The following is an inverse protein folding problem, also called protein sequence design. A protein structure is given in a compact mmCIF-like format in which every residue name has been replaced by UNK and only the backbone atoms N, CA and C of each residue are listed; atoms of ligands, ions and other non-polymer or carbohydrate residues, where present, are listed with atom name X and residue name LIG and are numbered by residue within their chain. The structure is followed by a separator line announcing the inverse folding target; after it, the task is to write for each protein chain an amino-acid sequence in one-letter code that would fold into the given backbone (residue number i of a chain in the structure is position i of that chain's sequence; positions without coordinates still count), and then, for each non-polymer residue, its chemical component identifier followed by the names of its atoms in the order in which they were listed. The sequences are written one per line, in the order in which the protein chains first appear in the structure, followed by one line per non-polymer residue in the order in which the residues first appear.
data_IF_229748226888
#
_entry.id   IF_229748226888
#
_cell.length_a   1.000
_cell.length_b   1.000
_cell.length_c   1.000
_cell.angle_alpha   90.00
_cell.angle_beta   90.00
_cell.angle_gamma   90.00
#
_symmetry.space_group_name_H-M   'P 1'
#
loop_
_entity.id
_entity.type
_entity.pdbx_description
1 polymer ?
#
# COMPACT_ATOMS: atom_id res chain seq x y z
N UNK A 1 -35.85 5.66 22.11
CA UNK A 1 -34.41 5.10 22.99
C UNK A 1 -34.93 3.98 24.24
N UNK A 2 -35.69 5.07 25.61
CA UNK A 2 -35.85 4.92 26.59
C UNK A 2 -36.71 3.27 26.53
N UNK A 3 -38.21 3.48 25.48
CA UNK A 3 -39.11 2.45 25.69
C UNK A 3 -38.37 1.02 24.42
N UNK A 4 -37.51 1.50 23.89
CA UNK A 4 -37.06 -0.10 23.07
C UNK A 4 -35.71 -0.71 24.24
N UNK A 5 -35.28 -0.12 25.21
CA UNK A 5 -34.13 -0.35 26.03
C UNK A 5 -34.83 -1.42 26.94
N UNK A 6 -36.34 -0.90 27.68
CA UNK A 6 -37.39 -1.67 28.52
C UNK A 6 -38.10 -3.17 27.68
N UNK A 7 -37.72 -3.10 25.86
CA UNK A 7 -38.44 -4.24 25.42
C UNK A 7 -37.79 -5.05 25.62
N UNK A 8 -36.17 -4.98 24.79
CA UNK A 8 -35.35 -5.54 24.57
C UNK A 8 -33.42 -4.77 25.54
N UNK A 9 -34.00 -5.62 26.84
CA UNK A 9 -32.94 -5.65 27.84
C UNK A 9 -31.55 -6.29 27.54
N UNK A 10 -31.69 -7.34 27.01
CA UNK A 10 -30.71 -7.65 26.86
C UNK A 10 -29.73 -7.11 25.54
N UNK A 11 -30.28 -6.33 24.53
CA UNK A 11 -29.95 -5.37 23.83
C UNK A 11 -29.45 -3.88 24.05
N UNK A 12 -29.29 -3.55 25.49
CA UNK A 12 -29.05 -2.48 26.61
C UNK A 12 -27.70 -2.08 26.39
N UNK A 13 -27.07 -3.62 26.89
CA UNK A 13 -25.52 -3.89 26.96
C UNK A 13 -24.45 -3.31 25.66
N UNK A 14 -25.48 -3.42 24.15
CA UNK A 14 -24.64 -2.96 22.85
C UNK A 14 -24.65 -1.38 22.93
N UNK A 15 -25.60 -0.77 23.65
CA UNK A 15 -25.50 0.72 24.00
C UNK A 15 -24.92 1.60 24.59
N UNK A 16 -23.82 0.70 25.17
CA UNK A 16 -22.99 1.99 26.13
C UNK A 16 -22.46 2.67 24.68
N UNK A 17 -22.13 4.20 25.07
CA UNK A 17 -21.23 4.96 24.42
C UNK A 17 -19.69 4.42 24.40
N UNK A 18 -18.70 4.32 23.22
CA UNK A 18 -17.55 4.14 22.90
C UNK A 18 -16.87 5.32 23.73
N UNK A 19 -16.30 5.22 24.90
CA UNK A 19 -15.86 6.15 25.25
C UNK A 19 -14.18 5.99 24.59
N UNK A 20 -13.30 6.82 24.02
CA UNK A 20 -12.09 7.05 23.76
C UNK A 20 -11.26 7.87 24.99
N UNK A 21 -10.27 7.83 25.31
CA UNK A 21 -9.28 8.91 26.27
C UNK A 21 -9.51 10.24 25.30
N UNK A 22 -9.20 10.04 23.96
CA UNK A 22 -9.08 11.33 23.53
C UNK A 22 -9.97 11.15 21.88
N UNK A 23 -10.99 10.77 22.04
CA UNK A 23 -11.90 11.18 20.77
C UNK A 23 -11.86 11.73 19.43
N UNK A 24 -11.37 13.62 20.05
CA UNK A 24 -11.07 14.35 18.65
C UNK A 24 -9.60 13.69 17.82
N UNK A 25 -8.42 13.34 18.70
CA UNK A 25 -7.68 12.55 18.08
C UNK A 25 -7.32 11.81 17.20
N UNK A 26 -7.88 11.03 17.73
CA UNK A 26 -8.78 9.63 16.90
C UNK A 26 -9.49 10.01 15.48
N UNK A 27 -10.74 10.87 15.68
CA UNK A 27 -11.13 10.93 14.84
C UNK A 27 -10.22 12.22 13.47
N UNK A 28 -9.44 12.99 13.96
CA UNK A 28 -8.59 13.39 13.06
C UNK A 28 -7.55 12.22 12.68
N UNK A 29 -7.17 11.66 13.24
CA UNK A 29 -6.00 10.48 12.90
C UNK A 29 -6.74 10.00 11.84
N UNK A 30 -8.23 8.89 11.75
CA UNK A 30 -8.69 8.12 10.98
C UNK A 30 -9.23 9.36 9.27
N UNK A 31 -9.26 10.47 9.69
CA UNK A 31 -10.11 11.47 8.66
C UNK A 31 -8.68 11.81 8.05
N UNK A 32 -7.49 11.70 8.66
CA UNK A 32 -6.38 12.08 7.80
C UNK A 32 -5.90 10.85 6.92
N UNK A 33 -5.57 9.75 7.91
CA UNK A 33 -5.45 8.19 7.27
C UNK A 33 -6.73 8.03 6.12
N UNK A 34 -8.04 8.03 5.85
CA UNK A 34 -8.73 8.06 4.83
C UNK A 34 -8.84 8.84 4.01
N UNK A 35 -8.34 10.39 4.52
CA UNK A 35 -7.84 11.28 2.92
C UNK A 35 -6.84 10.67 2.17
N UNK A 36 -5.49 10.23 3.00
CA UNK A 36 -4.67 10.06 1.97
C UNK A 36 -4.87 8.59 1.52
N UNK A 37 -5.66 7.67 1.92
CA UNK A 37 -6.01 6.16 1.31
C UNK A 37 -6.69 6.48 0.22
N UNK A 38 -7.70 7.45 0.29
CA UNK A 38 -8.48 7.66 -0.76
C UNK A 38 -7.65 8.25 -2.30
N UNK A 39 -6.79 9.85 -1.54
CA UNK A 39 -6.26 10.14 -2.95
C UNK A 39 -4.95 9.34 -3.42
N UNK A 40 -4.12 8.24 -2.75
CA UNK A 40 -3.57 7.49 -2.90
C UNK A 40 -3.88 6.37 -4.23
N UNK A 41 -5.16 5.94 -3.93
CA UNK A 41 -5.70 5.09 -4.91
C UNK A 41 -6.57 5.70 -5.71
N UNK A 42 -6.94 6.92 -5.69
CA UNK A 42 -7.16 7.29 -7.07
C UNK A 42 -6.40 7.48 -8.44
N UNK A 43 -4.95 8.02 -7.62
CA UNK A 43 -4.16 8.58 -8.62
C UNK A 43 -3.07 7.15 -9.01
N UNK A 44 -3.80 6.24 -8.41
CA UNK A 44 -2.93 4.61 -8.86
C UNK A 44 -3.11 4.34 -10.31
N UNK A 45 -2.37 3.96 -10.64
CA UNK A 45 -2.39 3.78 -12.29
C UNK A 45 -1.47 2.24 -12.18
N UNK A 46 -1.84 1.51 -13.48
CA UNK A 46 -1.35 0.10 -14.05
C UNK A 46 -1.07 0.35 -15.73
N UNK A 47 0.24 0.18 -15.80
CA UNK A 47 0.86 0.77 -17.09
C UNK A 47 1.69 -0.47 -18.00
N UNK A 48 1.44 -0.65 -19.10
CA UNK A 48 2.78 -1.45 -19.50
C UNK A 48 4.34 -0.67 -19.37
N UNK A 49 4.96 -1.67 -19.44
CA UNK A 49 6.65 -0.79 -19.76
C UNK A 49 7.36 -1.99 -20.63
N UNK A 50 8.06 -1.11 -21.82
CA UNK A 50 8.73 -2.10 -22.86
C UNK A 50 9.90 -2.78 -22.03
N UNK A 51 9.73 -4.14 -21.87
CA UNK A 51 10.87 -4.27 -21.08
C UNK A 51 11.84 -5.81 -21.63
N UNK A 52 11.51 -5.49 -23.29
CA UNK A 52 12.00 -6.58 -23.94
C UNK A 52 13.39 -6.55 -24.31
N UNK A 53 14.60 -7.41 -24.11
CA UNK A 53 15.93 -7.80 -24.29
C UNK A 53 16.48 -6.75 -23.03
N UNK A 54 15.76 -6.29 -21.78
CA UNK A 54 16.48 -5.26 -20.42
C UNK A 54 16.61 -5.92 -19.34
N UNK A 55 17.74 -5.67 -19.01
CA UNK A 55 18.43 -6.26 -17.30
C UNK A 55 17.44 -5.22 -16.53
N UNK A 56 17.81 -5.49 -15.52
CA UNK A 56 17.26 -5.21 -14.33
C UNK A 56 17.40 -3.61 -14.06
N UNK A 57 18.43 -2.95 -14.29
CA UNK A 57 19.04 -1.87 -14.66
C UNK A 57 18.04 -0.71 -15.41
N UNK A 58 17.94 -1.54 -16.54
CA UNK A 58 17.31 -0.96 -17.91
C UNK A 58 15.56 -0.80 -17.54
N UNK A 59 15.20 -1.64 -16.67
CA UNK A 59 13.67 -1.83 -16.38
C UNK A 59 13.60 -0.82 -15.04
N UNK A 60 14.50 -0.93 -14.30
CA UNK A 60 13.95 0.47 -13.14
C UNK A 60 14.52 1.36 -14.03
N UNK A 61 15.01 1.62 -14.82
CA UNK A 61 14.92 3.27 -15.35
C UNK A 61 13.70 3.50 -16.27
N UNK A 62 13.24 2.98 -17.31
CA UNK A 62 12.21 3.04 -17.56
C UNK A 62 10.75 3.39 -16.48
N UNK A 63 10.71 2.40 -15.72
CA UNK A 63 10.09 2.44 -14.51
C UNK A 63 9.92 4.15 -14.10
N UNK A 64 11.21 4.31 -13.21
CA UNK A 64 11.47 5.84 -12.62
C UNK A 64 11.20 6.98 -13.76
N UNK A 65 11.53 6.55 -14.88
CA UNK A 65 11.10 7.69 -16.40
C UNK A 65 9.13 8.01 -16.41
N UNK A 66 8.66 6.66 -15.90
CA UNK A 66 7.08 6.36 -16.77
C UNK A 66 6.77 7.28 -14.75
N UNK A 67 7.18 7.81 -14.11
CA UNK A 67 6.43 8.46 -13.10
C UNK A 67 6.39 9.66 -13.61
N UNK A 68 5.02 10.49 -13.43
CA UNK A 68 4.87 11.63 -13.39
C UNK A 68 5.71 12.65 -12.49
N UNK A 69 6.33 14.13 -13.49
CA UNK A 69 7.13 15.01 -12.83
C UNK A 69 6.81 15.19 -11.45
N UNK A 70 5.21 15.78 -11.43
CA UNK A 70 4.86 16.41 -9.84
C UNK A 70 5.19 15.16 -8.81
N UNK A 71 5.91 14.06 -8.72
CA UNK A 71 5.81 13.14 -7.95
C UNK A 71 7.22 13.13 -7.46
N UNK A 72 8.02 13.55 -8.78
CA UNK A 72 9.76 13.02 -8.17
C UNK A 72 10.22 14.25 -8.57
N UNK A 73 11.44 14.69 -7.75
CA UNK A 73 12.49 15.86 -8.03
C UNK A 73 13.29 15.66 -8.86
N UNK A 74 13.99 14.44 -8.59
CA UNK A 74 15.12 13.75 -8.81
C UNK A 74 15.22 12.55 -9.31
N UNK A 75 15.03 12.33 -10.64
CA UNK A 75 14.62 10.60 -11.08
C UNK A 75 16.08 9.73 -10.84
N UNK A 76 17.29 10.43 -11.24
CA UNK A 76 18.30 10.07 -10.85
C UNK A 76 18.70 9.37 -9.67
N UNK A 77 18.11 9.98 -8.66
CA UNK A 77 18.46 9.77 -7.16
C UNK A 77 17.69 9.28 -6.75
N UNK A 78 16.29 8.91 -7.34
CA UNK A 78 15.34 7.80 -6.76
C UNK A 78 15.64 6.46 -7.47
N UNK A 79 15.80 6.38 -8.79
CA UNK A 79 16.78 5.54 -8.93
C UNK A 79 17.76 4.51 -8.61
N UNK A 80 18.98 5.39 -8.26
CA UNK A 80 19.26 5.28 -7.45
C UNK A 80 19.94 4.28 -5.94
N UNK A 81 18.56 5.24 -5.14
CA UNK A 81 18.26 4.83 -4.30
C UNK A 81 17.10 3.21 -4.22
N UNK A 82 16.49 2.41 -5.53
CA UNK A 82 15.80 1.77 -5.62
C UNK A 82 17.05 0.75 -6.09
N UNK A 83 17.62 0.69 -6.76
CA UNK A 83 19.02 0.14 -6.59
C UNK A 83 19.94 -0.18 -5.57
N UNK A 84 19.87 0.59 -5.11
CA UNK A 84 20.53 0.34 -3.33
C UNK A 84 19.73 -0.55 -2.76
N UNK A 85 18.17 -0.35 -3.07
CA UNK A 85 17.33 -1.23 -1.86
C UNK A 85 17.56 -2.72 -2.48
N UNK A 86 17.57 -3.00 -4.10
CA UNK A 86 17.78 -4.10 -4.38
C UNK A 86 18.78 -5.37 -4.20
N UNK A 87 20.23 -3.93 -4.27
CA UNK A 87 21.35 -4.64 -3.85
C UNK A 87 21.50 -5.04 -2.11
N UNK A 88 20.58 -4.41 -1.31
CA UNK A 88 20.63 -4.43 0.02
C UNK A 88 19.81 -5.80 0.54
N UNK A 89 18.71 -5.70 -0.57
CA UNK A 89 17.83 -7.34 0.09
C UNK A 89 17.04 -7.73 -1.22
N UNK A 90 16.34 -8.41 -1.24
CA UNK A 90 15.57 -9.03 -2.36
C UNK A 90 14.57 -8.60 -2.22
N UNK A 91 13.98 -7.96 -3.23
CA UNK A 91 12.55 -7.44 -3.51
C UNK A 91 11.59 -8.11 -4.29
N UNK A 92 11.73 -9.33 -4.48
CA UNK A 92 11.02 -10.14 -5.37
C UNK A 92 9.52 -10.86 -4.44
N UNK A 93 8.70 -11.12 -3.98
CA UNK A 93 7.74 -11.37 -3.46
C UNK A 93 7.40 -13.12 -3.82
N UNK A 94 7.62 -14.12 -2.72
CA UNK A 94 7.66 -15.59 -3.04
C UNK A 94 6.59 -16.06 -3.63
N UNK A 95 6.50 -16.98 -3.54
CA UNK A 95 5.36 -17.52 -4.54
C UNK A 95 4.48 -17.08 -5.35
N UNK A 96 4.94 -15.62 -6.04
CA UNK A 96 5.00 -14.77 -6.75
C UNK A 96 5.63 -14.26 -8.10
N UNK A 97 4.93 -13.92 -8.94
CA UNK A 97 5.15 -13.17 -9.98
C UNK A 97 5.45 -11.62 -10.05
N UNK A 98 5.74 -11.26 -8.45
CA UNK A 98 5.77 -9.85 -7.93
C UNK A 98 7.05 -9.38 -7.52
N UNK A 99 6.98 -8.02 -7.80
CA UNK A 99 7.92 -6.98 -7.03
C UNK A 99 7.52 -6.23 -6.37
N UNK A 100 7.98 -5.61 -5.07
CA UNK A 100 7.85 -4.70 -4.80
C UNK A 100 8.89 -3.67 -4.59
N UNK A 101 9.05 -2.56 -5.36
CA UNK A 101 9.89 -1.76 -5.49
C UNK A 101 9.63 -0.50 -4.80
N UNK A 102 10.26 0.30 -3.63
CA UNK A 102 9.78 0.71 -2.76
C UNK A 102 11.23 1.75 -2.04
N UNK A 103 10.54 2.95 -1.91
CA UNK A 103 11.68 3.89 -1.60
C UNK A 103 11.35 5.38 -0.58
N UNK A 104 11.86 5.89 0.44
CA UNK A 104 11.80 7.02 0.76
C UNK A 104 12.75 8.09 0.25
N UNK A 105 12.90 9.04 0.10
CA UNK A 105 13.72 10.11 -0.14
C UNK A 105 13.23 11.58 -0.09
N UNK A 106 13.98 12.52 -0.18
CA UNK A 106 13.87 13.78 -0.58
C UNK A 106 13.61 14.28 -1.94
N UNK A 107 13.80 13.48 -2.65
CA UNK A 107 14.04 13.30 -4.11
C UNK A 107 12.14 12.92 -4.58
N UNK A 108 11.54 12.64 -3.98
CA UNK A 108 10.19 12.65 -3.50
C UNK A 108 9.23 13.59 -3.32
N UNK A 109 8.60 14.05 -4.23
CA UNK A 109 7.50 15.06 -3.65
C UNK A 109 5.96 14.77 -2.93
N UNK A 110 6.16 14.48 -3.29
CA UNK A 110 4.40 13.62 -3.11
C UNK A 110 4.36 11.66 -3.00
N UNK A 111 3.72 11.10 -2.22
CA UNK A 111 3.48 9.41 -2.44
C UNK A 111 2.97 9.27 -3.60
N UNK A 112 3.44 8.27 -4.13
CA UNK A 112 3.20 7.42 -5.27
C UNK A 112 2.79 6.26 -5.57
N UNK A 113 1.68 5.76 -5.95
CA UNK A 113 1.05 4.00 -6.03
C UNK A 113 1.40 3.92 -7.51
N UNK A 114 1.95 2.77 -8.16
CA UNK A 114 2.26 2.40 -9.53
C UNK A 114 2.34 1.20 -9.23
N UNK A 115 1.59 0.35 -10.97
CA UNK A 115 1.49 -1.33 -11.32
C UNK A 115 2.08 -1.39 -12.46
N UNK A 116 3.45 -1.72 -12.94
CA UNK A 116 3.75 -1.89 -14.36
C UNK A 116 3.70 -3.62 -14.54
N UNK A 117 3.27 -3.64 -14.94
CA UNK A 117 3.46 -4.59 -16.54
C UNK A 117 4.34 -4.89 -17.15
N UNK A 118 5.07 -5.97 -16.94
CA UNK A 118 6.47 -5.81 -17.93
C UNK A 118 6.22 -7.17 -19.44
N UNK A 119 6.62 -6.52 -20.31
CA UNK A 119 6.15 -7.16 -21.47
C UNK A 119 6.94 -8.26 -21.64
N UNK A 120 8.14 -8.23 -21.14
CA UNK A 120 9.03 -9.65 -21.15
C UNK A 120 9.10 -9.91 -19.47
N UNK A 121 9.46 -10.99 -19.14
CA UNK A 121 9.70 -11.08 -16.99
C UNK A 121 10.94 -11.46 -16.80
N UNK A 122 11.05 -10.50 -15.75
CA UNK A 122 12.93 -10.24 -15.41
C UNK A 122 12.55 -11.63 -14.26
N UNK A 123 13.91 -12.08 -14.06
CA UNK A 123 14.23 -12.79 -13.40
C UNK A 123 14.98 -11.88 -12.00
N UNK A 124 14.25 -12.44 -11.27
CA UNK A 124 14.79 -11.59 -10.18
C UNK A 124 14.79 -12.44 -8.41
N UNK A 125 15.50 -12.26 -7.52
CA UNK A 125 15.73 -13.04 -6.09
C UNK A 125 14.19 -12.74 -5.32
N UNK A 126 13.34 -13.26 -4.42
CA UNK A 126 12.43 -13.30 -3.78
C UNK A 126 12.79 -13.09 -2.27
N UNK A 127 12.03 -12.23 -1.53
CA UNK A 127 12.76 -12.59 0.10
C UNK A 127 13.05 -13.65 0.63
N UNK A 128 12.57 -14.80 0.28
CA UNK A 128 13.08 -16.26 0.69
C UNK A 128 14.41 -16.73 0.03
N UNK A 129 15.05 -15.85 -0.65
CA UNK A 129 16.13 -16.40 -1.89
C UNK A 129 15.25 -17.31 -3.13
N UNK A 130 14.48 -17.61 -3.25
CA UNK A 130 14.18 -18.29 -4.25
C UNK A 130 13.88 -16.95 -5.40
N UNK A 131 14.54 -17.91 -6.70
CA UNK A 131 14.37 -17.21 -7.66
C UNK A 131 13.04 -17.54 -8.37
N UNK A 132 12.40 -16.17 -8.65
CA UNK A 132 11.09 -15.81 -9.17
C UNK A 132 11.05 -14.90 -10.72
N UNK A 133 10.25 -15.45 -11.90
CA UNK A 133 10.28 -14.56 -13.17
C UNK A 133 9.23 -13.21 -12.88
N UNK A 134 9.15 -12.24 -12.33
CA UNK A 134 8.85 -11.00 -12.09
C UNK A 134 8.05 -10.38 -13.31
N UNK A 135 6.71 -10.30 -13.58
CA UNK A 135 5.70 -9.83 -14.86
C UNK A 135 5.35 -8.78 -14.51
N UNK A 136 5.00 -8.38 -12.99
CA UNK A 136 4.18 -7.05 -12.62
C UNK A 136 5.37 -6.42 -11.57
N UNK A 137 5.89 -5.44 -11.85
CA UNK A 137 6.32 -4.30 -11.08
C UNK A 137 5.51 -3.42 -9.81
N UNK A 138 5.21 -3.56 -8.80
CA UNK A 138 4.36 -2.54 -7.34
C UNK A 138 5.65 -1.88 -7.81
N UNK A 139 5.33 -0.27 -7.67
CA UNK A 139 6.12 0.71 -7.25
C UNK A 139 5.38 1.71 -6.25
N UNK A 140 6.06 2.03 -5.20
CA UNK A 140 5.76 3.08 -3.97
C UNK A 140 6.77 3.67 -3.61
N UNK A 141 6.70 5.05 -4.00
CA UNK A 141 7.47 6.04 -3.43
C UNK A 141 7.05 7.36 -2.62
N UNK A 142 7.62 7.22 -1.34
CA UNK A 142 7.75 8.24 -0.33
C UNK A 142 8.50 9.23 -0.15
N UNK A 143 7.69 10.71 0.51
CA UNK A 143 8.64 11.62 0.75
C UNK A 143 9.58 11.28 2.19
N UNK A 144 10.48 11.96 2.01
CA UNK A 144 11.85 11.79 3.07
C UNK A 144 10.52 12.35 4.38
N UNK A 145 10.39 13.40 4.62
CA UNK A 145 8.66 13.88 5.77
C UNK A 145 7.43 13.41 5.15
N UNK A 146 7.51 11.95 6.05
CA UNK A 146 5.75 11.55 5.90
C UNK A 146 5.37 11.59 7.09
N UNK A 147 4.24 12.37 6.93
CA UNK A 147 3.15 12.28 8.41
C UNK A 147 3.01 10.89 8.85
N UNK A 148 2.65 10.63 10.11
CA UNK A 148 2.26 9.64 10.52
C UNK A 148 1.09 8.35 9.75
N UNK A 149 0.00 9.54 9.73
CA UNK A 149 -1.18 8.95 8.84
C UNK A 149 -1.00 8.47 7.68
N UNK A 150 0.16 8.95 6.56
CA UNK A 150 0.48 8.33 5.44
C UNK A 150 1.44 7.29 5.87
N UNK A 151 2.15 7.71 6.60
CA UNK A 151 3.03 6.33 7.19
C UNK A 151 2.35 4.84 7.28
N UNK A 152 0.87 4.94 7.84
CA UNK A 152 0.42 3.77 8.53
C UNK A 152 -0.35 3.04 7.29
N UNK A 153 -0.72 3.96 6.28
CA UNK A 153 -1.39 3.62 5.17
C UNK A 153 -0.44 2.88 4.19
N UNK A 154 0.62 3.75 4.33
CA UNK A 154 1.40 2.61 3.02
C UNK A 154 2.06 1.59 3.56
N UNK A 155 2.11 1.10 5.30
CA UNK A 155 2.62 0.27 6.04
C UNK A 155 1.24 -0.79 6.03
N UNK A 156 0.14 -0.54 5.72
CA UNK A 156 -0.78 -1.28 5.56
C UNK A 156 -1.38 -1.71 4.61
N UNK A 157 -0.84 -0.57 3.24
CA UNK A 157 -0.64 -1.69 1.87
C UNK A 157 0.30 -2.71 2.17
N UNK A 158 1.99 -2.71 2.26
CA UNK A 158 2.47 -3.46 2.05
C UNK A 158 2.46 -4.69 2.76
N UNK A 159 1.64 -4.91 4.03
CA UNK A 159 1.37 -5.75 4.63
C UNK A 159 0.01 -6.55 4.13
N UNK A 160 -0.49 -5.72 3.44
CA UNK A 160 -1.80 -6.68 3.20
C UNK A 160 -1.50 -7.28 2.12
N UNK A 161 -0.50 -6.71 0.95
CA UNK A 161 0.26 -7.46 -0.37
C UNK A 161 1.18 -8.71 0.27
N UNK A 162 1.50 -9.10 0.91
CA UNK A 162 2.05 -10.19 1.65
C UNK A 162 0.72 -11.15 3.00
N UNK A 163 0.27 -10.86 2.91
CA UNK A 163 -1.40 -11.39 3.87
C UNK A 163 -1.78 -12.48 3.59
N UNK A 164 -1.68 -12.81 2.28
CA UNK A 164 -2.31 -14.15 1.75
C UNK A 164 -2.16 -14.60 0.26
N UNK A 165 -1.93 -15.70 -0.42
CA UNK A 165 -1.81 -16.07 -1.75
C UNK A 165 -3.20 -15.53 -2.44
N UNK A 166 -4.35 -15.56 -2.05
CA UNK A 166 -5.62 -14.13 -3.05
C UNK A 166 -4.98 -13.02 -3.17
N UNK A 167 -4.37 -12.43 -2.27
CA UNK A 167 -3.60 -11.14 -2.18
C UNK A 167 -2.78 -10.93 -2.63
N UNK A 168 -1.81 -11.93 -3.03
CA UNK A 168 -1.12 -11.90 -3.79
C UNK A 168 -1.69 -12.11 -5.52
N UNK A 169 -1.92 -13.19 -5.35
CA UNK A 169 -2.97 -13.34 -6.56
C UNK A 169 -3.49 -12.30 -7.67
N UNK A 170 -4.76 -11.55 -6.55
CA UNK A 170 -5.35 -10.12 -7.07
C UNK A 170 -4.25 -9.01 -7.40
N UNK A 171 -3.11 -8.60 -6.71
CA UNK A 171 -1.94 -8.10 -7.27
C UNK A 171 -1.12 -8.54 -8.38
N UNK A 172 -1.22 -9.48 -8.68
CA UNK A 172 -0.65 -10.18 -10.15
C UNK A 172 -1.51 -9.82 -10.86
N UNK A 173 -3.06 -10.64 -10.97
CA UNK A 173 -3.53 -10.22 -12.04
C UNK A 173 -4.88 -9.34 -12.12
N UNK A 174 -5.32 -8.59 -10.82
CA UNK A 174 -6.32 -7.79 -10.82
C UNK A 174 -6.20 -6.34 -11.61
N UNK A 175 -7.38 -5.45 -12.11
CA UNK A 175 -7.11 -4.22 -12.40
C UNK A 175 -6.93 -3.37 -11.28
N UNK A 176 -6.38 -1.82 -11.86
CA UNK A 176 -6.82 -0.91 -10.81
C UNK A 176 -7.87 -0.80 -9.81
N UNK A 177 -8.66 -0.77 -10.62
CA UNK A 177 -9.99 -0.89 -9.88
C UNK A 177 -10.65 -1.87 -9.07
N UNK A 178 -10.04 -3.38 -8.77
CA UNK A 178 -10.46 -4.41 -8.11
C UNK A 178 -9.03 -3.72 -7.33
N UNK A 179 -8.02 -4.10 -7.67
CA UNK A 179 -7.03 -3.69 -6.52
C UNK A 179 -7.67 -2.53 -5.77
N UNK A 180 -7.71 -1.81 -5.90
CA UNK A 180 -8.30 -0.22 -5.63
C UNK A 180 -9.51 -0.74 -4.22
N UNK A 181 -10.30 -0.86 -4.66
CA UNK A 181 -11.18 -2.01 -3.78
C UNK A 181 -10.82 -2.56 -2.74
N UNK A 182 -10.38 -3.71 -3.02
CA UNK A 182 -9.63 -4.33 -2.04
C UNK A 182 -8.57 -3.89 -1.06
N UNK A 183 -7.74 -2.72 -1.59
CA UNK A 183 -6.85 -2.18 0.00
C UNK A 183 -7.89 -1.11 0.22
N UNK A 184 -9.07 -0.55 -0.15
CA UNK A 184 -10.02 -0.02 0.52
C UNK A 184 -10.37 -0.44 1.54
N UNK A 185 -10.99 -1.76 1.40
CA UNK A 185 -12.16 -2.95 1.98
C UNK A 185 -10.69 -3.28 3.25
N UNK A 186 -9.47 -3.44 3.26
CA UNK A 186 -8.71 -4.08 4.26
C UNK A 186 -8.37 -2.59 5.00
N UNK A 187 -8.57 -1.63 4.51
CA UNK A 187 -8.08 -0.12 5.22
C UNK A 187 -9.70 -0.02 6.09
N UNK A 188 -10.79 -0.36 5.93
CA UNK A 188 -12.20 -0.12 6.47
C UNK A 188 -12.38 -1.04 7.59
N UNK A 189 -11.62 -2.46 7.25
CA UNK A 189 -11.30 -3.54 8.02
C UNK A 189 -10.74 -3.08 9.35
N UNK A 190 -9.85 -2.94 8.77
CA UNK A 190 -8.59 -2.27 10.10
C UNK A 190 -9.01 -0.83 10.83
N UNK A 191 -9.86 -0.04 10.28
CA UNK A 191 -10.52 0.93 11.34
C UNK A 191 -11.48 0.45 11.92
N UNK A 192 -12.34 -0.32 11.48
CA UNK A 192 -13.65 -0.77 12.83
C UNK A 192 -12.98 -2.02 13.89
N UNK A 193 -11.43 -2.74 13.03
CA UNK A 193 -11.28 -3.40 14.27
C UNK A 193 -10.67 -2.75 15.34
N UNK A 194 -9.88 -1.68 14.97
CA UNK A 194 -9.12 -0.56 16.32
C UNK A 194 -10.25 0.02 16.64
N UNK A 195 -11.50 0.54 16.01
CA UNK A 195 -12.50 1.08 16.93
C UNK A 195 -13.27 0.15 18.09
N UNK A 196 -13.32 -1.37 17.54
CA UNK A 196 -13.71 -2.29 18.66
C UNK A 196 -12.50 -2.46 19.63
N UNK A 197 -11.59 -2.72 19.47
CA UNK A 197 -10.73 -2.92 20.38
C UNK A 197 -10.73 -1.41 21.26
N UNK A 198 -10.86 -0.63 21.14
CA UNK A 198 -10.90 0.57 21.84
C UNK A 198 -12.12 0.78 22.86
N UNK A 199 -12.99 -0.17 22.28
CA UNK A 199 -14.64 -0.40 22.62
C UNK A 199 -14.19 -1.61 23.86
N UNK A 200 -13.45 -2.42 23.71
CA UNK A 200 -13.20 -3.58 24.64
C UNK A 200 -12.11 -2.94 26.09
N UNK A 201 -11.49 -1.98 25.82
CA UNK A 201 -10.53 -1.42 27.11
C UNK A 201 -11.68 -0.97 27.91
N UNK A 202 -12.58 -0.31 27.79
CA UNK A 202 -13.24 0.61 28.81
C UNK A 202 -14.28 -0.27 29.60
#
# INVERSE_FOLDING_TARGET
VASYVAKYPEKSTVQQPCRFKNPAAVLTQLAGESAFCQQLLQQMTLQPIGSQGMDMDAVLSAIVTAVPDEYVKDRLEVAQRLKKRLDLAPLGLPGSHLALLHTRTRAVSKCFFAIYDLAEPIAMTAMDQSKIMVKRQLLLLAPEDLPEASANVLGMISSFLVMSDQTLQLFESGNCQEIAAAIAQQYLGQVTQRLNQARGQS
#
